data_IF_340772864532
#
_entry.id   IF_340772864532
#
_cell.length_a   1.000
_cell.length_b   1.000
_cell.length_c   1.000
_cell.angle_alpha   90.00
_cell.angle_beta   90.00
_cell.angle_gamma   90.00
#
_symmetry.space_group_name_H-M   'P 1'
#
loop_
_entity.id
_entity.type
_entity.pdbx_description
1 polymer ?
#
# COMPACT_ATOMS: atom_id res chain seq x y z
N UNK A 1 69.57 -11.48 21.69
CA UNK A 1 68.11 -11.85 22.10
C UNK A 1 66.78 -10.85 21.54
N UNK A 2 67.10 -10.10 20.81
CA UNK A 2 66.25 -9.21 20.42
C UNK A 2 65.53 -9.17 18.92
N UNK A 3 65.60 -10.46 17.99
CA UNK A 3 64.80 -10.46 17.20
C UNK A 3 63.66 -11.26 16.55
N UNK A 4 63.10 -11.54 17.79
CA UNK A 4 61.57 -12.47 17.77
C UNK A 4 60.64 -11.04 18.34
N UNK A 5 60.73 -9.89 18.66
CA UNK A 5 60.04 -8.99 18.59
C UNK A 5 59.49 -8.32 17.33
N UNK A 6 60.51 -8.60 16.90
CA UNK A 6 59.78 -7.48 15.16
C UNK A 6 59.03 -8.39 14.52
N UNK A 7 59.07 -9.25 13.96
CA UNK A 7 58.28 -10.31 13.53
C UNK A 7 57.09 -10.61 13.83
N UNK A 8 56.90 -10.79 14.91
CA UNK A 8 55.25 -10.69 15.76
C UNK A 8 54.97 -9.32 15.55
N UNK A 9 55.46 -7.83 16.22
CA UNK A 9 55.25 -6.65 15.73
C UNK A 9 54.54 -6.60 14.13
N UNK A 10 55.66 -6.97 13.26
CA UNK A 10 55.35 -6.71 11.97
C UNK A 10 53.82 -7.79 11.32
N UNK A 11 53.58 -8.93 11.60
CA UNK A 11 52.50 -9.46 11.54
C UNK A 11 51.12 -9.24 12.64
N UNK A 12 51.15 -8.44 13.69
CA UNK A 12 50.07 -8.00 14.13
C UNK A 12 49.87 -6.51 13.20
N UNK A 13 50.58 -5.90 12.52
CA UNK A 13 50.58 -4.50 11.59
C UNK A 13 50.13 -5.40 10.38
N UNK A 14 50.33 -6.32 10.15
CA UNK A 14 49.88 -6.88 8.67
C UNK A 14 48.23 -7.33 8.98
N UNK A 15 47.90 -7.84 10.05
CA UNK A 15 46.58 -8.15 10.59
C UNK A 15 45.54 -7.00 10.54
N UNK A 16 46.49 -5.75 11.07
CA UNK A 16 45.25 -4.91 11.34
C UNK A 16 45.01 -3.90 10.08
N UNK A 17 46.11 -4.44 9.20
CA UNK A 17 45.72 -3.75 7.48
C UNK A 17 45.05 -4.53 6.93
N UNK A 18 45.06 -5.68 7.31
CA UNK A 18 43.93 -6.67 6.55
C UNK A 18 42.25 -6.42 7.10
N UNK A 19 42.31 -6.14 8.38
CA UNK A 19 41.24 -5.79 9.20
C UNK A 19 40.52 -4.41 8.79
N UNK A 20 41.33 -3.23 9.02
CA UNK A 20 41.17 -2.07 8.30
C UNK A 20 40.96 -1.84 6.75
N UNK A 21 41.22 -2.41 5.63
CA UNK A 21 40.85 -2.61 4.40
C UNK A 21 39.43 -3.52 4.15
N UNK A 22 39.24 -4.52 5.41
CA UNK A 22 38.19 -5.03 5.01
C UNK A 22 37.12 -4.20 5.48
N UNK A 23 36.75 -3.54 6.69
CA UNK A 23 36.28 -2.96 7.17
C UNK A 23 35.72 -1.61 6.30
N UNK A 24 37.21 -0.80 5.61
CA UNK A 24 36.81 -0.41 4.62
C UNK A 24 35.65 -0.21 3.27
N UNK A 25 35.95 -1.47 3.37
CA UNK A 25 35.39 -2.00 1.77
C UNK A 25 34.02 -2.37 2.25
N UNK A 26 33.69 -3.18 3.40
CA UNK A 26 32.45 -3.34 3.57
C UNK A 26 31.58 -1.80 4.16
N UNK A 27 32.34 -0.33 4.43
CA UNK A 27 31.47 0.50 5.15
C UNK A 27 31.54 0.91 4.02
N UNK A 28 32.09 1.14 2.38
CA UNK A 28 31.72 1.95 1.27
C UNK A 28 30.63 1.63 0.61
N UNK A 29 30.34 -0.19 0.49
CA UNK A 29 29.51 -1.32 -0.25
C UNK A 29 27.94 -0.57 0.63
N UNK A 30 28.24 -0.33 2.32
CA UNK A 30 26.93 -0.39 3.19
C UNK A 30 26.60 1.23 2.64
N UNK A 31 27.21 2.48 2.38
CA UNK A 31 26.67 3.54 2.49
C UNK A 31 26.32 3.96 0.72
N UNK A 32 27.12 3.13 -0.58
CA UNK A 32 26.55 2.91 -1.77
C UNK A 32 24.87 2.60 -1.66
N UNK A 33 24.54 1.60 -0.95
CA UNK A 33 23.72 1.17 -1.21
C UNK A 33 22.41 1.53 -0.49
N UNK A 34 22.89 2.78 0.71
CA UNK A 34 21.57 3.53 1.84
C UNK A 34 21.44 4.41 0.87
N UNK A 35 22.31 5.41 -0.02
CA UNK A 35 22.12 6.03 -0.96
C UNK A 35 21.23 6.14 -2.16
N UNK A 36 21.38 4.21 -2.58
CA UNK A 36 20.67 4.33 -3.48
C UNK A 36 19.27 4.27 -3.31
N UNK A 37 19.00 3.65 -1.96
CA UNK A 37 17.63 3.41 -1.35
C UNK A 37 16.96 4.63 -0.54
N UNK A 38 17.79 5.91 -0.53
CA UNK A 38 17.45 7.10 -0.30
C UNK A 38 16.75 7.61 -1.18
N UNK A 39 17.64 7.71 -2.32
CA UNK A 39 16.60 8.39 -4.11
C UNK A 39 15.80 7.78 -4.61
N UNK A 40 15.35 5.67 -4.42
CA UNK A 40 14.67 5.43 -4.65
C UNK A 40 13.24 5.78 -3.85
N UNK A 41 13.35 5.42 -2.82
CA UNK A 41 12.85 6.11 -1.67
C UNK A 41 12.44 7.66 -1.53
N UNK A 42 12.70 8.28 -1.94
CA UNK A 42 12.80 10.22 -2.56
C UNK A 42 12.12 10.43 -3.55
N UNK A 43 12.57 9.78 -4.62
CA UNK A 43 11.74 9.80 -5.69
C UNK A 43 10.19 8.93 -5.83
N UNK A 44 10.14 8.51 -4.77
CA UNK A 44 8.63 7.95 -4.53
C UNK A 44 7.79 8.71 -3.47
N UNK A 45 7.97 9.68 -2.41
CA UNK A 45 7.53 10.01 -1.67
C UNK A 45 7.33 11.55 -2.33
N UNK A 46 7.87 12.45 -3.29
CA UNK A 46 7.68 13.42 -3.72
C UNK A 46 6.47 13.67 -4.57
N UNK A 47 5.75 12.70 -4.49
CA UNK A 47 4.46 12.85 -5.26
C UNK A 47 3.00 12.89 -4.09
N UNK A 48 3.38 13.74 -2.87
CA UNK A 48 2.76 13.89 -1.98
C UNK A 48 1.76 15.06 -3.07
N UNK A 49 0.95 14.94 -4.06
CA UNK A 49 0.30 15.83 -4.62
C UNK A 49 -0.67 17.03 -4.00
N UNK A 50 -0.68 17.56 -3.60
CA UNK A 50 -1.83 19.04 -2.92
C UNK A 50 -2.75 18.74 -4.39
N UNK A 51 -3.60 18.38 -4.08
CA UNK A 51 -4.88 18.36 -4.91
C UNK A 51 -5.35 19.12 -6.04
N UNK A 52 -5.40 18.59 -7.31
CA UNK A 52 -5.99 19.65 -8.39
C UNK A 52 -5.79 17.91 -9.66
N UNK A 53 -6.56 17.21 -9.60
CA UNK A 53 -7.23 15.61 -10.39
C UNK A 53 -6.72 16.40 -11.69
N UNK A 54 -5.69 16.56 -11.94
CA UNK A 54 -5.14 16.56 -13.79
C UNK A 54 -5.83 15.09 -14.26
N UNK A 55 -6.93 15.39 -15.26
CA UNK A 55 -7.29 13.55 -15.61
C UNK A 55 -6.72 13.49 -16.56
N UNK A 56 -5.54 12.38 -15.92
CA UNK A 56 -4.28 11.35 -16.55
C UNK A 56 -5.17 9.89 -16.81
N UNK A 57 -5.15 9.58 -18.60
CA UNK A 57 -5.70 8.62 -18.69
C UNK A 57 -5.23 7.66 -17.98
N UNK A 58 -6.25 7.36 -17.32
CA UNK A 58 -6.58 5.91 -16.10
C UNK A 58 -6.10 4.75 -16.94
N UNK A 59 -5.04 4.34 -17.11
CA UNK A 59 -4.74 2.89 -18.04
C UNK A 59 -4.90 1.70 -16.95
N UNK A 60 -5.69 1.00 -17.60
CA UNK A 60 -6.88 -0.34 -17.03
C UNK A 60 -7.49 -0.60 -18.01
N UNK A 61 -8.72 -1.96 -17.31
CA UNK A 61 -9.19 -2.39 -18.24
C UNK A 61 -10.98 -2.08 -17.48
N UNK A 62 -11.58 -0.90 -18.30
CA UNK A 62 -12.99 -1.17 -17.72
C UNK A 62 -13.47 -2.24 -17.62
N UNK A 63 -14.29 -2.45 -16.46
CA UNK A 63 -15.19 -3.53 -15.92
C UNK A 63 -16.26 -3.58 -15.95
N UNK A 64 -16.92 -2.06 -15.62
CA UNK A 64 -18.56 -2.48 -15.50
C UNK A 64 -18.62 -0.98 -14.68
N UNK A 65 -20.13 -0.31 -15.02
CA UNK A 65 -20.73 0.69 -13.84
C UNK A 65 -21.54 -0.09 -12.61
N UNK A 66 -21.05 0.47 -11.87
CA UNK A 66 -21.61 0.17 -10.26
C UNK A 66 -22.77 1.17 -9.75
N UNK A 67 -23.76 0.40 -9.02
CA UNK A 67 -23.97 1.44 -7.63
C UNK A 67 -22.88 1.53 -6.41
N UNK A 68 -22.68 2.77 -6.87
CA UNK A 68 -21.53 3.27 -5.56
C UNK A 68 -22.46 3.78 -4.29
N UNK A 69 -21.54 3.36 -3.31
CA UNK A 69 -22.42 3.70 -1.72
C UNK A 69 -21.55 3.98 -0.59
N UNK A 70 -21.42 4.62 0.59
CA UNK A 70 -20.11 4.59 1.46
C UNK A 70 -20.28 3.80 2.80
N UNK A 71 -19.69 3.41 3.50
CA UNK A 71 -19.71 2.51 4.51
C UNK A 71 -18.84 3.48 5.69
N UNK A 72 -19.05 3.22 7.23
CA UNK A 72 -18.11 3.24 7.89
C UNK A 72 -18.21 2.14 8.98
N UNK A 73 -16.71 2.00 9.31
CA UNK A 73 -16.33 1.20 10.38
C UNK A 73 -16.38 1.19 11.68
N UNK A 74 -18.16 1.08 11.91
CA UNK A 74 -18.99 1.18 12.90
C UNK A 74 -19.63 -0.29 12.80
N UNK A 75 -19.59 -0.44 14.61
CA UNK A 75 -20.18 -1.54 14.87
C UNK A 75 -21.61 -2.10 14.16
N UNK A 76 -22.82 -0.56 14.29
CA UNK A 76 -23.84 -0.90 13.90
C UNK A 76 -23.85 -0.72 11.89
N UNK A 77 -22.74 -1.28 11.53
CA UNK A 77 -22.67 -1.23 9.97
C UNK A 77 -21.75 -2.59 9.74
N UNK A 78 -21.31 -3.45 10.78
CA UNK A 78 -20.04 -4.00 10.34
C UNK A 78 -20.49 -5.21 11.39
N UNK A 79 -19.72 -6.18 11.45
CA UNK A 79 -19.89 -7.58 12.08
C UNK A 79 -19.59 -6.98 13.46
N UNK A 80 -18.86 -8.10 14.22
CA UNK A 80 -18.82 -8.20 15.34
C UNK A 80 -16.98 -7.46 15.88
N UNK A 81 -15.91 -7.56 14.90
CA UNK A 81 -15.09 -6.96 14.49
C UNK A 81 -14.85 -5.99 13.34
N UNK A 82 -15.56 -4.53 13.46
CA UNK A 82 -15.67 -3.35 12.90
C UNK A 82 -14.25 -2.67 12.27
N UNK A 83 -13.60 -3.45 12.77
CA UNK A 83 -12.15 -3.08 12.32
C UNK A 83 -11.11 -3.79 11.28
N UNK A 84 -11.56 -4.89 11.21
CA UNK A 84 -11.33 -6.38 10.36
C UNK A 84 -11.75 -6.40 9.19
N UNK A 85 -11.50 -6.21 8.03
CA UNK A 85 -12.51 -6.54 6.71
C UNK A 85 -12.52 -8.18 6.16
N UNK A 86 -13.61 -8.64 5.41
CA UNK A 86 -13.85 -10.09 5.20
C UNK A 86 -12.59 -10.48 4.49
N UNK A 87 -11.24 -9.54 4.20
CA UNK A 87 -10.28 -10.20 3.47
C UNK A 87 -9.17 -10.54 4.80
N UNK A 88 -9.45 -10.06 5.74
CA UNK A 88 -8.44 -9.95 7.07
C UNK A 88 -7.84 -8.98 6.97
N UNK A 89 -7.83 -7.78 6.42
CA UNK A 89 -7.35 -6.42 6.16
C UNK A 89 -7.45 -5.69 7.40
N UNK A 90 -6.63 -4.88 8.32
CA UNK A 90 -6.94 -4.14 9.01
C UNK A 90 -7.00 -2.98 8.70
N UNK A 91 -8.50 -1.95 10.00
CA UNK A 91 -8.96 -0.52 9.29
C UNK A 91 -8.56 0.21 10.54
N UNK A 92 -7.48 0.84 10.15
CA UNK A 92 -7.24 2.36 10.72
C UNK A 92 -8.04 3.73 10.57
N UNK A 93 -8.55 3.72 11.74
CA UNK A 93 -9.51 4.90 11.66
C UNK A 93 -8.90 6.24 11.45
N UNK A 94 -7.59 6.83 11.84
CA UNK A 94 -6.89 7.35 11.63
C UNK A 94 -6.65 7.68 10.19
N UNK A 95 -5.91 6.64 9.51
CA UNK A 95 -5.40 6.67 7.87
C UNK A 95 -6.58 6.83 7.14
N UNK A 96 -7.84 5.95 7.76
CA UNK A 96 -9.13 6.33 6.52
C UNK A 96 -9.49 7.81 7.01
N UNK A 97 -9.68 8.52 7.71
CA UNK A 97 -9.94 9.95 8.20
C UNK A 97 -9.06 10.83 7.62
N UNK A 98 -7.66 10.52 7.38
CA UNK A 98 -6.41 11.38 6.46
C UNK A 98 -6.94 11.03 4.81
N UNK A 99 -7.16 9.65 4.46
CA UNK A 99 -7.08 9.40 3.07
C UNK A 99 -6.18 8.64 2.40
N UNK A 100 -5.46 8.12 4.05
CA UNK A 100 -4.20 7.53 3.23
C UNK A 100 -4.32 5.69 3.54
N UNK A 101 -5.56 5.63 3.69
CA UNK A 101 -6.17 4.10 3.83
C UNK A 101 -7.30 4.01 2.76
N UNK A 102 -7.49 3.88 1.77
CA UNK A 102 -8.12 3.69 0.84
C UNK A 102 -9.19 2.21 0.35
N UNK A 103 -9.80 1.30 1.17
CA UNK A 103 -10.58 0.27 1.10
C UNK A 103 -11.88 0.38 0.56
N UNK A 104 -12.43 -0.59 -0.16
CA UNK A 104 -14.02 -0.64 -0.92
C UNK A 104 -14.50 -2.09 -0.80
N UNK A 105 -15.68 -2.35 -0.18
CA UNK A 105 -16.36 -3.65 0.00
C UNK A 105 -16.89 -3.93 -1.61
N UNK A 106 -17.26 -4.85 -2.10
CA UNK A 106 -17.54 -5.09 -3.91
C UNK A 106 -18.79 -5.79 -3.09
N UNK A 107 -20.29 -6.12 -3.65
CA UNK A 107 -20.86 -7.38 -3.81
C UNK A 107 -20.58 -8.59 -4.42
N UNK A 108 -20.80 -9.68 -4.01
CA UNK A 108 -20.22 -11.09 -4.02
C UNK A 108 -20.12 -11.02 -5.45
N UNK A 109 -21.43 -10.92 -6.17
CA UNK A 109 -21.03 -11.32 -7.73
C UNK A 109 -19.77 -10.08 -8.57
N UNK A 110 -19.40 -9.38 -7.89
CA UNK A 110 -17.80 -8.86 -8.47
C UNK A 110 -16.52 -9.38 -7.80
N UNK A 111 -16.76 -10.37 -6.85
CA UNK A 111 -15.38 -10.66 -6.23
C UNK A 111 -14.36 -11.59 -7.55
N UNK A 112 -15.35 -12.03 -8.19
CA UNK A 112 -14.53 -13.18 -9.40
C UNK A 112 -14.13 -12.10 -10.71
N UNK A 113 -14.27 -10.84 -10.84
CA UNK A 113 -13.67 -9.98 -11.35
C UNK A 113 -12.80 -9.06 -10.74
N UNK A 114 -13.28 -8.53 -9.58
CA UNK A 114 -12.13 -7.81 -8.77
C UNK A 114 -12.28 -8.35 -6.97
N UNK A 115 -11.59 -9.41 -7.28
CA UNK A 115 -11.00 -10.43 -6.09
C UNK A 115 -10.33 -9.52 -4.92
N UNK A 116 -10.10 -10.08 -3.94
CA UNK A 116 -9.44 -9.43 -2.61
C UNK A 116 -8.19 -8.85 -2.89
N UNK A 117 -7.91 -7.20 -2.58
CA UNK A 117 -6.76 -6.72 -3.36
C UNK A 117 -6.26 -6.49 -4.41
N UNK A 118 -7.47 -6.68 -5.26
CA UNK A 118 -7.37 -5.87 -6.53
C UNK A 118 -6.99 -4.18 -6.12
N UNK A 119 -6.58 -3.60 -7.34
CA UNK A 119 -6.48 -1.83 -7.27
C UNK A 119 -7.52 -1.93 -8.32
N UNK A 120 -8.34 -0.87 -8.35
CA UNK A 120 -10.00 -0.31 -8.32
C UNK A 120 -9.32 1.18 -8.71
N UNK A 121 -10.33 1.56 -9.66
CA UNK A 121 -10.50 3.02 -9.77
C UNK A 121 -11.60 3.38 -10.47
N UNK A 122 -12.24 4.05 -9.22
CA UNK A 122 -13.84 4.75 -9.48
C UNK A 122 -13.69 6.13 -9.88
N UNK A 123 -14.55 6.07 -10.89
CA UNK A 123 -14.60 7.57 -11.38
C UNK A 123 -15.28 8.78 -10.90
N UNK A 124 -14.33 9.94 -10.40
CA UNK A 124 -14.45 10.89 -9.70
C UNK A 124 -14.16 10.30 -8.27
N UNK A 125 -13.86 9.22 -8.04
CA UNK A 125 -13.49 9.32 -6.63
C UNK A 125 -12.32 8.57 -6.34
N UNK A 126 -11.39 8.39 -7.15
CA UNK A 126 -9.70 7.92 -7.34
C UNK A 126 -9.81 6.23 -6.98
N UNK A 127 -8.50 6.30 -6.49
CA UNK A 127 -8.20 4.57 -6.37
C UNK A 127 -8.71 3.84 -4.95
N UNK A 128 -8.51 2.96 -5.19
CA UNK A 128 -9.27 2.11 -4.24
C UNK A 128 -9.15 0.32 -4.61
N UNK A 129 -8.70 -0.12 -2.81
CA UNK A 129 -8.13 -1.30 -2.63
C UNK A 129 -9.90 -2.60 -1.97
N UNK A 130 -9.56 -3.16 -2.42
CA UNK A 130 -11.02 -4.10 -2.52
C UNK A 130 -11.10 -5.07 -1.46
N UNK A 131 -11.25 -4.87 -0.51
CA UNK A 131 -10.62 -5.42 0.97
C UNK A 131 -11.96 -6.18 1.72
N UNK A 132 -13.08 -5.75 1.31
CA UNK A 132 -14.44 -6.22 2.10
C UNK A 132 -15.45 -6.93 0.87
N UNK A 133 -16.21 -7.21 1.61
CA UNK A 133 -17.57 -7.94 0.68
C UNK A 133 -19.30 -7.65 1.25
N UNK A 134 -19.71 -7.19 0.31
CA UNK A 134 -21.18 -6.77 0.84
C UNK A 134 -21.89 -7.83 0.93
N UNK A 135 -22.94 -7.39 2.28
CA UNK A 135 -23.79 -8.35 1.95
C UNK A 135 -24.73 -8.75 0.73
N UNK A 136 -25.15 -10.08 0.60
CA UNK A 136 -25.40 -11.26 -0.60
C UNK A 136 -26.86 -10.18 -1.48
N UNK A 137 -27.74 -9.55 -0.54
CA UNK A 137 -28.49 -8.78 -0.94
C UNK A 137 -28.04 -7.44 -2.16
N UNK A 138 -27.24 -7.36 -2.09
CA UNK A 138 -26.06 -5.90 -3.02
C UNK A 138 -25.98 -6.70 -3.96
N UNK A 139 -26.16 -6.18 -5.61
CA UNK A 139 -26.37 -6.86 -6.33
C UNK A 139 -25.27 -4.98 -7.73
N UNK A 140 -24.44 -5.59 -8.01
CA UNK A 140 -23.44 -4.45 -8.81
C UNK A 140 -23.04 -3.47 -7.92
N UNK A 141 -22.90 -3.41 -6.57
CA UNK A 141 -22.60 -2.82 -5.53
C UNK A 141 -21.43 -2.33 -5.53
N UNK A 142 -20.69 -1.13 -5.27
CA UNK A 142 -19.51 -0.84 -4.46
C UNK A 142 -19.01 0.35 -3.27
N UNK A 143 -19.04 -0.21 -2.19
CA UNK A 143 -19.04 0.46 -0.74
C UNK A 143 -17.74 1.05 -0.36
N UNK A 144 -17.38 2.26 -0.41
CA UNK A 144 -16.19 2.61 0.20
C UNK A 144 -16.27 3.21 1.67
N UNK A 145 -15.42 2.50 2.01
CA UNK A 145 -15.01 2.97 3.45
C UNK A 145 -14.57 4.66 3.79
N UNK A 146 -15.19 4.81 4.52
CA UNK A 146 -15.09 6.49 4.85
C UNK A 146 -14.89 7.00 5.91
N UNK A 147 -14.47 8.13 6.34
CA UNK A 147 -14.58 8.99 7.47
C UNK A 147 -15.95 8.90 8.24
N UNK A 148 -16.27 8.72 9.50
CA UNK A 148 -17.89 8.85 10.42
C UNK A 148 -18.08 10.42 10.29
N UNK A 149 -17.31 11.50 9.94
CA UNK A 149 -17.86 12.68 10.52
C UNK A 149 -18.12 13.54 8.34
N UNK A 150 -18.00 12.29 7.39
CA UNK A 150 -18.29 11.90 5.93
C UNK A 150 -19.90 12.24 5.77
N UNK A 151 -20.75 13.09 5.16
CA UNK A 151 -22.12 12.13 4.91
C UNK A 151 -22.28 11.14 3.96
N UNK A 152 -22.39 9.87 4.27
CA UNK A 152 -23.16 9.12 3.23
C UNK A 152 -23.89 9.42 1.93
N UNK A 153 -23.31 8.84 1.18
CA UNK A 153 -23.69 9.33 -0.77
C UNK A 153 -24.54 7.64 -0.90
N UNK A 154 -25.46 7.85 -1.94
CA UNK A 154 -25.26 6.57 -3.30
C UNK A 154 -25.52 7.20 -4.34
N UNK A 155 -24.54 7.19 -5.61
CA UNK A 155 -24.41 7.27 -7.08
C UNK A 155 -24.20 5.84 -7.59
N UNK A 156 -25.33 6.37 -8.79
CA UNK A 156 -25.78 4.85 -9.64
C UNK A 156 -24.81 5.51 -11.11
N UNK A 157 -24.47 4.23 -11.74
CA UNK A 157 -23.59 4.41 -13.09
C UNK A 157 -22.17 4.99 -12.81
N UNK A 158 -21.81 4.87 -11.86
CA UNK A 158 -20.23 5.40 -11.82
C UNK A 158 -19.15 4.03 -12.72
N UNK A 159 -18.50 4.65 -13.19
CA UNK A 159 -17.25 4.02 -14.22
C UNK A 159 -16.62 3.05 -13.06
N UNK A 160 -16.06 1.63 -13.41
CA UNK A 160 -14.70 0.97 -12.87
C UNK A 160 -13.81 0.83 -13.55
N UNK A 161 -12.49 1.09 -13.68
CA UNK A 161 -11.63 0.64 -14.28
C UNK A 161 -11.05 -0.27 -13.03
N UNK A 162 -10.31 -1.97 -13.76
CA UNK A 162 -9.26 -2.37 -12.51
C UNK A 162 -7.78 -2.19 -13.56
N UNK A 163 -7.53 -1.47 -12.40
CA UNK A 163 -6.24 -1.43 -12.40
C UNK A 163 -4.77 -2.24 -12.53
N UNK A 164 -4.88 -3.56 -11.71
CA UNK A 164 -4.04 -4.40 -11.25
C UNK A 164 -5.07 -5.38 -10.32
N UNK A 165 -5.18 -6.49 -10.92
CA UNK A 165 -5.82 -7.81 -10.31
C UNK A 165 -5.09 -8.56 -9.06
N UNK A 166 -6.05 -8.39 -7.58
CA UNK A 166 -5.74 -9.27 -6.76
C UNK A 166 -5.50 -10.13 -6.66
N UNK A 167 -4.91 -11.18 -5.70
CA UNK A 167 -4.92 -12.99 -6.10
C UNK A 167 -6.20 -13.50 -5.08
N UNK A 168 -6.75 -14.16 -5.59
CA UNK A 168 -7.60 -14.95 -4.76
C UNK A 168 -6.85 -16.04 -3.93
N UNK A 169 -7.12 -16.06 -2.92
CA UNK A 169 -6.43 -17.21 -1.72
C UNK A 169 -7.00 -18.13 -2.11
#
# INVERSE_FOLDING_TARGET
MEKTNDAIVFLICLVIAFLGGFLLHCGTTITEYQENVSEAVFEEEEQEQTGQAEDKPVTGKVITHVTLTTYNAVKAQTNEDSLTTASGMKIDLNRVKNGTQRYCAVSKNLLYLLPYGSIIHIEGHGYYIVADTMHPRFNHYIDILQDVSKPNFKKEKVKITLIRKGYVA
#
